data_IF_988349843576
#
_entry.id   IF_988349843576
#
_cell.length_a   1.000
_cell.length_b   1.000
_cell.length_c   1.000
_cell.angle_alpha   90.00
_cell.angle_beta   90.00
_cell.angle_gamma   90.00
#
_symmetry.space_group_name_H-M   'P 1'
#
loop_
_entity.id
_entity.type
_entity.pdbx_description
1 polymer ?
#
# COMPACT_ATOMS: atom_id res chain seq x y z
N UNK A 1 -9.88 -25.15 -36.23
CA UNK A 1 -9.88 -26.46 -35.45
C UNK A 1 -8.61 -26.02 -34.55
N UNK A 2 -8.50 -25.57 -33.69
CA UNK A 2 -9.12 -25.80 -32.32
C UNK A 2 -8.76 -27.22 -31.66
N UNK A 3 -7.68 -27.49 -30.69
CA UNK A 3 -7.87 -26.33 -29.28
C UNK A 3 -6.49 -27.32 -28.67
N UNK A 4 -5.87 -26.43 -27.48
CA UNK A 4 -5.56 -26.86 -26.09
C UNK A 4 -4.69 -27.93 -26.19
N UNK A 5 -3.83 -27.68 -24.87
CA UNK A 5 -3.69 -26.88 -23.35
C UNK A 5 -2.31 -27.66 -22.35
N UNK A 6 -1.52 -26.29 -22.22
CA UNK A 6 -0.79 -26.21 -21.15
C UNK A 6 -1.75 -26.02 -19.87
N UNK A 7 -1.43 -26.85 -19.30
CA UNK A 7 -1.91 -26.88 -17.79
C UNK A 7 -0.58 -27.89 -17.42
N UNK A 8 -0.13 -27.43 -16.00
CA UNK A 8 0.81 -28.59 -14.93
C UNK A 8 1.41 -27.60 -15.14
N UNK A 9 2.53 -26.38 -14.37
CA UNK A 9 3.14 -26.74 -12.99
C UNK A 9 2.96 -25.57 -12.50
N UNK A 10 2.25 -26.55 -10.73
CA UNK A 10 1.99 -26.02 -9.74
C UNK A 10 2.35 -26.86 -8.79
N UNK A 11 3.04 -27.11 -7.84
CA UNK A 11 3.39 -28.10 -7.13
C UNK A 11 4.92 -28.37 -6.79
N UNK A 12 4.97 -28.44 -4.92
CA UNK A 12 5.92 -28.90 -4.30
C UNK A 12 7.79 -27.79 -4.28
N UNK A 13 7.64 -27.90 -2.99
CA UNK A 13 7.13 -28.05 -1.27
C UNK A 13 7.95 -27.15 -0.43
N UNK A 14 7.09 -26.94 0.69
CA UNK A 14 7.74 -25.70 1.42
C UNK A 14 7.45 -27.36 2.73
N UNK A 15 9.15 -27.75 3.18
CA UNK A 15 8.60 -28.51 4.66
C UNK A 15 8.25 -27.74 5.92
N UNK A 16 7.54 -28.84 6.98
CA UNK A 16 7.18 -28.48 8.26
C UNK A 16 8.41 -27.51 9.12
N UNK A 17 7.84 -26.80 9.78
CA UNK A 17 8.33 -26.78 11.16
C UNK A 17 6.98 -26.91 12.30
N UNK A 18 6.75 -27.27 12.57
CA UNK A 18 5.94 -27.42 14.24
C UNK A 18 6.34 -26.13 15.35
N UNK A 19 5.41 -25.49 15.33
CA UNK A 19 6.16 -25.10 17.13
C UNK A 19 4.87 -25.21 17.82
N UNK A 20 4.60 -25.45 19.58
CA UNK A 20 3.57 -26.30 19.94
C UNK A 20 2.67 -25.28 20.78
N UNK A 21 1.67 -25.55 20.83
CA UNK A 21 0.80 -24.24 21.51
C UNK A 21 0.67 -24.27 23.55
N UNK A 22 0.47 -22.35 23.54
CA UNK A 22 0.16 -22.26 24.61
C UNK A 22 -0.96 -20.93 24.36
N UNK A 23 -1.96 -21.20 25.13
CA UNK A 23 -3.20 -19.96 24.92
C UNK A 23 -3.01 -19.09 26.21
N UNK A 24 -3.32 -18.00 25.51
CA UNK A 24 -4.24 -17.11 26.63
C UNK A 24 -4.43 -15.60 25.39
N UNK A 25 -5.88 -15.68 25.84
CA UNK A 25 -6.88 -14.67 25.12
C UNK A 25 -6.69 -13.35 25.59
N UNK A 26 -5.54 -12.29 24.53
CA UNK A 26 -6.11 -10.73 25.47
C UNK A 26 -6.20 -10.17 24.14
N UNK A 27 -7.40 -9.32 23.79
CA UNK A 27 -7.75 -8.67 22.57
C UNK A 27 -6.57 -8.01 22.14
N UNK A 28 -6.56 -8.25 21.14
CA UNK A 28 -5.88 -7.11 20.23
C UNK A 28 -6.60 -6.27 19.48
N UNK A 29 -6.83 -5.18 19.70
CA UNK A 29 -7.31 -4.19 18.89
C UNK A 29 -6.56 -3.53 17.31
N UNK A 30 -7.67 -4.37 16.65
CA UNK A 30 -6.99 -4.14 15.45
C UNK A 30 -6.05 -2.57 14.91
N UNK A 31 -5.25 -2.43 14.25
CA UNK A 31 -4.68 -1.24 13.61
C UNK A 31 -6.00 -0.15 13.20
N UNK A 32 -6.45 -0.62 12.76
CA UNK A 32 -7.70 0.22 12.24
C UNK A 32 -8.61 0.97 13.56
N UNK A 33 -8.65 0.39 14.97
CA UNK A 33 -9.06 1.15 15.71
C UNK A 33 -7.92 1.89 16.95
N UNK A 34 -6.85 1.85 16.24
CA UNK A 34 -6.01 2.90 16.53
C UNK A 34 -5.87 4.21 15.68
N UNK A 35 -6.31 4.04 14.35
CA UNK A 35 -6.35 5.10 13.44
C UNK A 35 -6.94 5.87 13.85
N UNK A 36 -8.66 5.86 14.62
CA UNK A 36 -9.50 6.17 14.57
C UNK A 36 -9.50 7.06 16.07
N UNK A 37 -9.02 6.57 17.17
CA UNK A 37 -8.51 7.17 17.89
C UNK A 37 -7.56 8.34 18.41
N UNK A 38 -6.92 8.82 17.31
CA UNK A 38 -5.59 9.79 16.94
C UNK A 38 -6.54 11.13 16.34
N UNK A 39 -7.30 10.69 15.75
CA UNK A 39 -8.31 11.70 15.14
C UNK A 39 -9.03 12.88 15.94
N UNK A 40 -9.79 12.54 17.27
CA UNK A 40 -10.33 12.75 17.79
C UNK A 40 -10.16 13.70 19.22
N UNK A 41 -8.70 14.39 19.04
CA UNK A 41 -8.34 14.72 20.12
C UNK A 41 -7.83 16.45 19.90
N UNK A 42 -8.29 16.76 18.58
CA UNK A 42 -7.91 18.29 17.84
C UNK A 42 -9.24 19.48 17.69
N UNK A 43 -9.99 19.37 17.92
CA UNK A 43 -11.09 19.82 17.91
C UNK A 43 -12.41 20.03 18.84
N UNK A 44 -11.84 20.76 20.14
CA UNK A 44 -13.05 21.69 21.21
C UNK A 44 -12.78 23.16 21.49
N UNK A 45 -13.48 23.52 20.33
CA UNK A 45 -13.49 24.99 20.42
C UNK A 45 -14.62 25.51 21.48
N UNK A 46 -14.63 26.70 21.93
CA UNK A 46 -15.75 26.64 23.40
C UNK A 46 -17.21 27.03 23.02
N UNK A 47 -18.16 26.39 24.00
CA UNK A 47 -19.28 26.67 23.94
C UNK A 47 -19.79 27.58 23.98
N UNK A 48 -20.23 28.78 23.21
CA UNK A 48 -21.67 29.25 23.85
C UNK A 48 -22.95 30.13 22.00
N UNK A 49 -23.71 29.35 21.47
CA UNK A 49 -24.63 30.19 21.35
C UNK A 49 -25.82 28.85 20.94
N UNK A 50 -26.99 29.38 22.36
CA UNK A 50 -27.74 28.44 22.37
C UNK A 50 -28.88 28.98 21.82
N UNK A 51 -30.46 28.53 20.93
CA UNK A 51 -31.31 28.98 20.76
C UNK A 51 -31.69 29.31 19.45
N UNK A 52 -32.61 29.11 18.47
CA UNK A 52 -32.95 28.74 17.19
C UNK A 52 -32.40 28.10 16.15
N UNK A 53 -32.46 26.50 16.02
CA UNK A 53 -32.10 25.13 15.66
C UNK A 53 -32.56 24.13 15.55
N UNK A 54 -33.97 24.01 15.55
CA UNK A 54 -34.94 22.74 15.90
C UNK A 54 -35.55 23.08 14.48
N UNK A 55 -34.77 21.97 13.51
CA UNK A 55 -34.94 21.57 12.36
C UNK A 55 -33.80 21.27 11.69
N UNK A 56 -33.79 19.83 11.53
CA UNK A 56 -32.67 19.12 10.83
C UNK A 56 -31.32 19.30 11.11
N UNK A 57 -31.28 18.13 12.06
CA UNK A 57 -29.99 17.43 12.47
C UNK A 57 -30.95 16.00 13.10
N UNK A 58 -31.15 15.04 12.23
CA UNK A 58 -30.89 13.86 12.49
C UNK A 58 -29.69 13.44 12.75
N UNK A 59 -28.93 13.44 13.85
CA UNK A 59 -27.76 12.79 14.16
C UNK A 59 -27.71 11.25 13.78
N UNK A 60 -26.68 11.16 13.03
CA UNK A 60 -26.66 9.78 12.49
C UNK A 60 -26.68 8.73 14.08
N UNK A 61 -27.09 7.72 14.08
CA UNK A 61 -26.92 6.70 15.25
C UNK A 61 -25.27 6.93 15.89
N UNK A 62 -25.00 6.76 16.86
CA UNK A 62 -23.79 6.03 17.02
C UNK A 62 -22.73 5.17 16.23
N UNK A 63 -23.38 4.06 15.96
CA UNK A 63 -22.94 2.67 15.28
C UNK A 63 -22.64 3.06 13.90
N UNK A 64 -23.44 4.19 12.95
CA UNK A 64 -23.62 4.79 11.78
C UNK A 64 -21.63 5.49 12.00
N UNK A 65 -21.08 5.75 12.69
CA UNK A 65 -20.05 7.12 12.24
C UNK A 65 -19.04 5.80 11.87
N UNK A 66 -19.10 4.75 12.17
CA UNK A 66 -17.61 3.70 11.97
C UNK A 66 -18.26 2.97 10.41
N UNK A 67 -19.41 2.45 10.67
CA UNK A 67 -19.70 1.88 9.51
C UNK A 67 -19.00 2.62 7.90
N UNK A 68 -19.96 4.36 8.30
CA UNK A 68 -19.74 4.77 6.96
C UNK A 68 -18.61 5.87 7.20
N UNK A 69 -17.12 5.66 7.93
CA UNK A 69 -16.26 6.00 6.92
C UNK A 69 -15.41 4.26 6.94
N UNK A 70 -15.50 3.22 7.18
CA UNK A 70 -15.01 1.96 7.03
C UNK A 70 -15.63 1.84 5.47
N UNK A 71 -16.69 2.06 5.10
CA UNK A 71 -17.19 1.96 3.88
C UNK A 71 -16.44 2.78 2.81
N UNK A 72 -16.47 4.22 3.30
CA UNK A 72 -15.67 5.06 2.25
C UNK A 72 -14.09 4.72 2.41
N UNK A 73 -13.62 4.46 3.44
CA UNK A 73 -12.14 4.73 3.05
C UNK A 73 -11.85 3.16 2.02
N UNK A 74 -12.91 1.80 2.77
CA UNK A 74 -12.92 0.94 1.62
C UNK A 74 -12.82 0.97 0.06
N UNK A 75 -13.61 1.88 -0.61
CA UNK A 75 -13.85 2.47 -1.89
C UNK A 75 -13.48 3.65 -2.39
N UNK A 76 -12.35 3.92 -1.84
CA UNK A 76 -11.76 5.23 -2.15
C UNK A 76 -9.63 4.16 -2.45
N UNK A 77 -9.87 3.17 -1.40
CA UNK A 77 -8.40 2.64 -1.47
C UNK A 77 -8.41 1.69 -2.96
N UNK A 78 -6.96 1.86 -3.05
CA UNK A 78 -6.69 0.98 -4.80
C UNK A 78 -6.63 -0.41 -4.61
N UNK A 79 -5.98 -0.74 -3.24
CA UNK A 79 -5.89 -2.17 -2.83
C UNK A 79 -7.12 -3.07 -3.15
N UNK A 80 -8.23 -2.58 -2.83
CA UNK A 80 -9.72 -3.47 -3.12
C UNK A 80 -9.93 -3.04 -4.46
N UNK A 81 -9.68 -2.52 -5.32
CA UNK A 81 -9.57 -2.48 -6.82
C UNK A 81 -9.03 -3.30 -7.61
N UNK A 82 -7.76 -4.01 -7.38
CA UNK A 82 -6.88 -4.89 -7.74
C UNK A 82 -7.83 -5.69 -8.74
N UNK A 83 -7.40 -5.94 -9.74
CA UNK A 83 -7.86 -7.22 -10.86
C UNK A 83 -6.65 -7.13 -11.93
N UNK A 84 -7.08 -8.30 -12.41
CA UNK A 84 -5.99 -9.23 -13.46
C UNK A 84 -5.97 -8.55 -14.27
N UNK A 85 -6.68 -7.91 -15.16
CA UNK A 85 -7.14 -6.95 -16.37
C UNK A 85 -6.43 -5.78 -16.64
N UNK A 86 -5.90 -5.16 -14.83
CA UNK A 86 -5.55 -4.10 -14.67
C UNK A 86 -4.09 -3.98 -15.35
N UNK A 87 -3.47 -2.38 -15.90
CA UNK A 87 -2.33 -1.48 -16.30
C UNK A 87 -1.33 -2.70 -15.40
N UNK A 88 -0.08 -3.34 -15.58
CA UNK A 88 1.16 -3.35 -15.27
C UNK A 88 1.55 -2.28 -13.92
N UNK A 89 1.68 -2.62 -13.17
CA UNK A 89 2.51 -1.69 -12.24
C UNK A 89 3.76 -1.87 -11.27
N UNK A 90 4.47 -0.21 -11.25
CA UNK A 90 5.90 -0.26 -10.95
C UNK A 90 6.12 0.56 -10.05
N UNK A 91 6.22 -0.07 -8.68
CA UNK A 91 6.25 0.87 -7.63
C UNK A 91 8.05 0.37 -7.02
N UNK A 92 8.47 1.92 -6.50
CA UNK A 92 9.93 2.18 -5.86
C UNK A 92 9.36 2.69 -4.59
N UNK A 93 9.99 2.52 -3.50
CA UNK A 93 9.64 2.88 -1.95
C UNK A 93 10.66 2.47 -1.10
N UNK A 94 11.05 3.59 -0.71
CA UNK A 94 11.85 3.64 0.72
C UNK A 94 11.40 2.94 1.87
N UNK A 95 12.51 2.25 2.46
CA UNK A 95 11.87 1.50 3.48
C UNK A 95 11.94 1.99 4.76
N UNK A 96 12.27 3.12 5.06
CA UNK A 96 12.73 4.31 6.06
C UNK A 96 11.60 5.67 6.05
N UNK A 97 10.58 5.36 5.21
CA UNK A 97 9.38 6.15 4.77
C UNK A 97 8.82 6.58 6.13
N UNK A 98 8.74 7.76 7.16
CA UNK A 98 8.35 8.43 8.15
C UNK A 98 6.42 8.12 7.58
N UNK A 99 5.93 8.70 6.54
CA UNK A 99 5.50 9.46 6.28
C UNK A 99 4.05 8.58 5.83
N UNK A 100 4.62 6.99 4.59
CA UNK A 100 4.23 5.76 4.30
C UNK A 100 4.98 4.92 4.24
N UNK A 101 4.04 3.96 5.58
CA UNK A 101 4.57 2.60 5.55
C UNK A 101 4.77 1.81 4.39
N UNK A 102 6.16 0.96 4.37
CA UNK A 102 6.62 0.32 3.36
C UNK A 102 5.40 -0.66 3.16
N UNK A 103 4.98 -1.39 4.30
CA UNK A 103 3.65 -2.13 4.53
C UNK A 103 2.96 -1.98 3.50
N UNK A 104 2.46 -0.68 2.53
CA UNK A 104 1.59 -0.52 1.90
C UNK A 104 1.65 -1.01 0.69
N UNK A 105 2.52 -0.82 0.20
CA UNK A 105 3.64 -1.23 -0.98
C UNK A 105 3.20 -3.22 -1.42
N UNK A 106 4.24 -3.54 -0.35
CA UNK A 106 4.00 -4.67 -0.45
C UNK A 106 2.40 -5.54 0.01
N UNK A 107 1.98 -5.07 1.03
CA UNK A 107 -0.07 -5.52 0.82
C UNK A 107 -0.28 -5.63 -0.70
N UNK A 108 0.21 -4.28 -1.26
CA UNK A 108 -0.40 -4.20 -2.46
C UNK A 108 0.20 -4.99 -3.67
N UNK A 109 1.23 -5.37 -3.29
CA UNK A 109 2.00 -6.55 -4.40
C UNK A 109 1.17 -7.83 -3.98
N UNK A 110 1.39 -7.79 -2.86
CA UNK A 110 1.06 -9.22 -2.41
C UNK A 110 -0.64 -9.57 -3.15
N UNK A 111 -1.42 -8.54 -2.92
CA UNK A 111 -2.76 -8.38 -3.71
C UNK A 111 -2.54 -8.74 -5.01
N UNK A 112 -1.92 -7.93 -5.60
CA UNK A 112 -1.36 -8.42 -7.62
C UNK A 112 -1.60 -9.13 -7.63
N UNK A 113 -0.26 -10.60 -6.72
CA UNK A 113 0.01 -11.76 -7.35
C UNK A 113 -1.28 -12.35 -6.64
N UNK A 114 -1.93 -12.40 -5.96
CA UNK A 114 -2.90 -13.00 -5.48
C UNK A 114 -4.36 -13.16 -6.85
N UNK A 115 -4.37 -11.82 -7.37
CA UNK A 115 -5.19 -11.63 -8.71
C UNK A 115 -4.81 -11.77 -9.93
N UNK A 116 -3.30 -12.48 -10.28
CA UNK A 116 -2.57 -12.12 -11.02
C UNK A 116 -2.34 -11.68 -11.90
N UNK A 117 -2.71 -10.27 -11.54
CA UNK A 117 -1.90 -8.90 -11.84
C UNK A 117 -0.40 -8.93 -12.04
N UNK A 118 -0.07 -7.98 -12.89
CA UNK A 118 1.39 -7.54 -12.85
C UNK A 118 1.96 -6.57 -12.30
N UNK A 119 2.50 -6.68 -11.00
CA UNK A 119 3.57 -5.95 -10.47
C UNK A 119 4.43 -6.09 -9.56
N UNK A 120 5.78 -4.95 -10.04
CA UNK A 120 6.83 -4.77 -9.32
C UNK A 120 6.82 -4.07 -8.34
N UNK A 121 7.61 -4.17 -7.62
CA UNK A 121 8.20 -3.25 -6.00
C UNK A 121 9.77 -2.76 -6.08
N UNK A 122 10.41 -2.28 -5.95
CA UNK A 122 11.68 -1.44 -6.09
C UNK A 122 11.40 -1.16 -4.13
N UNK A 123 12.44 -1.78 -3.61
CA UNK A 123 12.80 -1.13 -1.89
C UNK A 123 14.23 -0.56 -2.24
N UNK A 124 14.16 0.61 -1.61
CA UNK A 124 15.48 1.36 -1.27
C UNK A 124 15.36 1.42 0.04
N UNK A 125 16.67 0.29 0.14
CA UNK A 125 17.31 0.55 1.58
C UNK A 125 17.68 1.81 2.08
N UNK A 126 17.49 2.38 3.66
CA UNK A 126 17.50 3.85 4.02
C UNK A 126 17.20 4.88 3.74
N UNK A 127 15.98 4.60 2.81
CA UNK A 127 15.39 5.86 2.25
C UNK A 127 13.82 5.69 2.83
N UNK A 128 14.27 7.61 3.04
CA UNK A 128 12.65 7.92 3.44
C UNK A 128 11.58 8.35 2.58
N UNK A 129 10.38 9.67 2.61
CA UNK A 129 9.86 10.28 1.84
C UNK A 129 10.19 10.69 0.90
N UNK A 130 10.98 10.33 -0.50
CA UNK A 130 12.05 10.88 -1.53
C UNK A 130 12.77 11.35 -0.76
N UNK A 131 14.06 12.04 -2.03
CA UNK A 131 14.80 12.57 -1.43
C UNK A 131 16.24 12.02 -1.18
N UNK A 132 16.76 11.06 -1.78
CA UNK A 132 17.56 9.72 -1.99
C UNK A 132 18.17 10.19 -3.69
N UNK A 133 19.72 9.94 -3.21
CA UNK A 133 20.31 10.36 -4.70
C UNK A 133 20.06 9.24 -5.63
N UNK A 134 19.72 8.66 -5.32
CA UNK A 134 19.62 7.23 -6.84
C UNK A 134 17.89 7.49 -7.57
N UNK A 135 17.55 8.76 -6.87
CA UNK A 135 16.16 9.49 -7.84
C UNK A 135 16.59 9.32 -9.10
N UNK A 136 17.42 10.03 -9.43
CA UNK A 136 17.58 10.39 -11.06
C UNK A 136 17.18 8.86 -12.04
N UNK A 137 18.41 7.71 -11.30
CA UNK A 137 18.20 6.05 -11.80
C UNK A 137 17.29 5.93 -11.88
N UNK A 138 16.02 5.60 -10.63
CA UNK A 138 14.72 5.23 -10.61
C UNK A 138 13.51 5.85 -11.58
N UNK A 139 13.97 7.09 -11.87
CA UNK A 139 13.47 7.84 -12.81
C UNK A 139 13.35 7.29 -14.28
N UNK A 140 14.97 7.36 -14.20
CA UNK A 140 15.35 6.54 -15.93
C UNK A 140 14.58 4.70 -16.06
N UNK A 141 14.52 4.67 -14.76
CA UNK A 141 13.68 3.29 -14.97
C UNK A 141 12.10 3.07 -14.84
N UNK A 142 11.46 4.03 -14.03
CA UNK A 142 10.27 4.03 -14.51
C UNK A 142 9.79 4.63 -16.05
N UNK A 143 10.75 5.78 -16.70
CA UNK A 143 10.86 5.55 -18.28
C UNK A 143 10.90 4.23 -19.33
N UNK A 144 12.00 3.38 -18.64
CA UNK A 144 11.52 2.23 -19.35
C UNK A 144 10.56 1.43 -19.37
N UNK A 145 10.14 1.19 -17.76
CA UNK A 145 8.65 1.12 -17.68
C UNK A 145 7.79 1.12 -18.76
N UNK A 146 7.74 2.59 -18.86
CA UNK A 146 7.11 3.24 -19.77
C UNK A 146 7.21 2.65 -21.17
N UNK A 147 8.44 3.03 -21.93
CA UNK A 147 8.55 2.17 -22.98
C UNK A 147 8.14 1.41 -23.59
N UNK A 148 8.55 -0.06 -21.97
CA UNK A 148 8.04 -1.40 -22.50
C UNK A 148 6.65 -1.58 -22.52
N UNK A 149 6.02 -1.01 -21.70
CA UNK A 149 4.46 -0.57 -21.84
C UNK A 149 3.57 0.07 -22.84
N UNK A 150 4.01 0.78 -23.18
CA UNK A 150 3.16 1.81 -24.07
C UNK A 150 4.11 1.67 -25.65
N UNK A 151 5.07 1.19 -25.63
CA UNK A 151 5.79 1.40 -27.06
C UNK A 151 6.29 -0.04 -27.81
N UNK A 152 6.60 -0.84 -26.51
CA UNK A 152 7.21 -2.43 -26.53
C UNK A 152 8.14 -2.75 -26.90
N UNK A 153 9.61 -1.61 -26.82
CA UNK A 153 10.86 -1.38 -26.23
C UNK A 153 11.51 -2.46 -25.24
N UNK A 154 12.03 -3.19 -25.68
CA UNK A 154 12.85 -3.52 -25.12
C UNK A 154 13.75 -3.25 -23.80
N UNK A 155 13.43 -3.15 -22.18
CA UNK A 155 14.35 -2.39 -21.41
C UNK A 155 15.70 -2.71 -21.44
N UNK A 156 17.18 -2.17 -21.05
CA UNK A 156 17.97 -2.53 -20.93
C UNK A 156 18.40 -3.94 -19.68
N UNK A 157 17.90 -3.58 -19.03
CA UNK A 157 17.46 -4.82 -17.81
C UNK A 157 16.08 -5.31 -17.63
N UNK A 158 15.80 -6.56 -17.87
CA UNK A 158 14.78 -6.90 -17.35
C UNK A 158 13.94 -6.61 -16.36
N UNK A 159 12.57 -6.52 -16.07
CA UNK A 159 11.87 -6.33 -15.14
C UNK A 159 11.32 -7.64 -13.96
N UNK A 160 11.83 -7.67 -13.22
CA UNK A 160 11.34 -9.00 -12.14
C UNK A 160 10.24 -9.19 -11.91
N UNK A 161 9.20 -8.31 -12.04
CA UNK A 161 7.96 -8.33 -12.02
C UNK A 161 7.33 -9.53 -10.84
N UNK A 162 8.88 -8.95 -9.61
CA UNK A 162 8.46 -9.41 -8.24
C UNK A 162 9.39 -7.99 -7.18
N UNK A 163 9.37 -8.79 -6.26
CA UNK A 163 9.88 -7.64 -4.72
C UNK A 163 11.83 -7.48 -4.93
N UNK A 164 12.19 -6.41 -4.91
CA UNK A 164 13.83 -6.35 -5.43
C UNK A 164 14.10 -4.91 -4.42
N UNK A 165 15.13 -5.39 -3.76
CA UNK A 165 16.04 -3.89 -3.16
C UNK A 165 17.10 -3.53 -3.86
N UNK A 166 17.41 -2.50 -3.41
CA UNK A 166 18.30 -1.69 -3.76
C UNK A 166 19.27 -0.81 -2.80
N UNK A 167 20.16 -0.88 -2.46
CA UNK A 167 20.69 0.10 -1.72
C UNK A 167 20.34 1.93 -2.11
N UNK A 168 20.48 2.79 -1.18
CA UNK A 168 20.05 4.13 -0.96
C UNK A 168 20.60 5.29 -0.38
N UNK A 169 21.44 6.30 -1.01
CA UNK A 169 22.71 6.60 -0.63
C UNK A 169 21.30 8.27 0.15
N UNK A 170 21.44 8.26 1.34
CA UNK A 170 20.53 9.76 2.15
C UNK A 170 20.94 10.74 1.75
N UNK A 171 20.25 11.77 0.88
CA UNK A 171 20.59 13.10 0.68
C UNK A 171 20.41 13.74 2.31
N UNK A 172 22.09 14.24 2.64
CA UNK A 172 21.74 15.44 3.94
C UNK A 172 21.19 16.87 3.53
N UNK A 173 19.95 16.81 4.33
CA UNK A 173 19.57 18.51 4.19
C UNK A 173 20.52 18.90 4.93
N UNK A 174 20.99 19.95 4.00
CA UNK A 174 22.00 20.99 4.35
C UNK A 174 21.41 21.49 5.65
N UNK A 175 21.24 22.25 7.03
CA UNK A 175 20.31 23.23 7.66
C UNK A 175 20.63 24.45 7.01
N UNK A 176 19.88 25.00 6.33
CA UNK A 176 19.93 26.72 6.37
C UNK A 176 20.12 26.99 7.11
N UNK A 177 21.42 28.33 6.69
CA UNK A 177 21.67 29.40 8.16
C UNK A 177 21.05 30.06 8.30
#
# INVERSE_FOLDING_TARGET
>A
MAEGGLHDVCGRAWHAAEVPGGGDRGGSESCGALCARQCSHLWRGPAKARRHRQQRRRTPEPDAGHAWWSGRCEGLSSIYWVHKGQPPIFIVHGDADPQVSLTQSQRFLKRCHEEGAVCELVIREGAGHGGWQEMPADTERMVEWFDLQLLGKQPAKAFTLDVSSLPSTPVQKTKKP
#
